data_IF_408085452721
#
_entry.id   IF_408085452721
#
_cell.length_a   1.000
_cell.length_b   1.000
_cell.length_c   1.000
_cell.angle_alpha   90.00
_cell.angle_beta   90.00
_cell.angle_gamma   90.00
#
_symmetry.space_group_name_H-M   'P 1'
#
loop_
_entity.id
_entity.type
_entity.pdbx_description
1 polymer ?
#
# COMPACT_ATOMS: atom_id res chain seq x y z
N UNK A 1 -51.41 -44.10 -12.30
CA UNK A 1 -50.49 -43.19 -10.95
C UNK A 1 -49.17 -44.27 -10.58
N UNK A 2 -48.33 -43.22 -11.04
CA UNK A 2 -46.96 -43.51 -10.87
C UNK A 2 -45.84 -43.11 -11.59
N UNK A 3 -45.63 -41.71 -10.71
CA UNK A 3 -44.64 -40.71 -11.09
C UNK A 3 -43.22 -40.57 -10.15
N UNK A 4 -42.35 -41.27 -10.99
CA UNK A 4 -41.50 -42.01 -10.26
C UNK A 4 -40.40 -40.32 -9.82
N UNK A 5 -39.79 -40.50 -8.45
CA UNK A 5 -39.24 -39.25 -8.16
C UNK A 5 -37.88 -38.81 -8.75
N UNK A 6 -37.47 -39.21 -9.85
CA UNK A 6 -36.19 -38.93 -10.56
C UNK A 6 -35.88 -38.12 -10.84
N UNK A 7 -36.44 -37.34 -11.51
CA UNK A 7 -36.08 -35.67 -12.05
C UNK A 7 -35.78 -34.79 -11.56
N UNK A 8 -36.13 -34.94 -9.79
CA UNK A 8 -35.50 -33.78 -9.03
C UNK A 8 -34.03 -33.85 -8.44
N UNK A 9 -33.66 -34.87 -8.53
CA UNK A 9 -32.39 -35.35 -7.54
C UNK A 9 -31.35 -34.97 -9.20
N UNK A 10 -31.85 -36.10 -9.85
CA UNK A 10 -30.67 -35.05 -10.98
C UNK A 10 -30.82 -34.29 -11.94
N UNK A 11 -31.89 -33.02 -11.49
CA UNK A 11 -31.94 -31.54 -11.79
C UNK A 11 -31.23 -30.58 -10.78
N UNK A 12 -31.36 -31.69 -9.21
CA UNK A 12 -30.79 -30.63 -7.99
C UNK A 12 -29.11 -30.44 -8.56
N UNK A 13 -28.00 -32.15 -9.05
CA UNK A 13 -27.66 -32.63 -9.36
C UNK A 13 -26.81 -31.68 -10.32
N UNK A 14 -27.52 -31.45 -11.37
CA UNK A 14 -26.71 -30.77 -12.94
C UNK A 14 -27.04 -28.92 -12.41
N UNK A 15 -27.65 -28.61 -11.33
CA UNK A 15 -27.49 -26.81 -11.20
C UNK A 15 -26.62 -27.01 -9.50
N UNK A 16 -26.05 -27.84 -8.98
CA UNK A 16 -24.97 -28.23 -8.17
C UNK A 16 -23.55 -28.04 -8.66
N UNK A 17 -24.08 -28.63 -10.25
CA UNK A 17 -22.66 -29.24 -10.87
C UNK A 17 -22.34 -27.57 -11.32
N UNK A 18 -23.27 -26.78 -12.17
CA UNK A 18 -23.33 -26.03 -13.19
C UNK A 18 -22.98 -24.70 -11.71
N UNK A 19 -23.15 -24.75 -10.60
CA UNK A 19 -22.87 -23.93 -9.69
C UNK A 19 -21.85 -24.15 -9.46
N UNK A 20 -21.27 -25.38 -9.17
CA UNK A 20 -19.52 -25.49 -8.91
C UNK A 20 -18.98 -25.37 -9.59
N UNK A 21 -19.47 -25.46 -10.98
CA UNK A 21 -18.42 -25.17 -12.34
C UNK A 21 -18.61 -23.36 -12.79
N UNK A 22 -19.57 -23.19 -12.17
CA UNK A 22 -19.29 -21.36 -12.78
C UNK A 22 -18.75 -20.79 -11.22
N UNK A 23 -19.02 -21.61 -10.41
CA UNK A 23 -17.92 -20.95 -8.60
C UNK A 23 -16.33 -21.76 -8.99
N UNK A 24 -16.17 -22.39 -9.75
CA UNK A 24 -14.74 -22.85 -10.06
C UNK A 24 -14.41 -21.66 -11.32
N UNK A 25 -15.04 -21.32 -12.11
CA UNK A 25 -14.31 -20.97 -13.39
C UNK A 25 -14.19 -19.30 -12.69
N UNK A 26 -15.47 -18.89 -11.68
CA UNK A 26 -15.21 -17.58 -11.23
C UNK A 26 -14.25 -17.27 -10.15
N UNK A 27 -13.94 -18.88 -9.14
CA UNK A 27 -12.40 -18.79 -8.43
C UNK A 27 -11.57 -18.76 -8.85
N UNK A 28 -11.34 -19.16 -10.46
CA UNK A 28 -10.25 -19.04 -10.78
C UNK A 28 -10.07 -17.87 -11.75
N UNK A 29 -11.07 -17.16 -12.12
CA UNK A 29 -10.58 -15.63 -12.55
C UNK A 29 -10.76 -14.66 -11.39
N UNK A 30 -10.93 -14.69 -10.37
CA UNK A 30 -10.78 -13.70 -9.11
C UNK A 30 -9.81 -14.14 -8.68
N UNK A 31 -9.20 -15.50 -8.68
CA UNK A 31 -7.95 -15.36 -8.21
C UNK A 31 -6.88 -14.72 -9.17
N UNK A 32 -7.20 -14.75 -10.34
CA UNK A 32 -5.96 -14.20 -11.71
C UNK A 32 -5.83 -12.60 -11.28
N UNK A 33 -7.35 -12.17 -11.43
CA UNK A 33 -7.69 -10.86 -11.29
C UNK A 33 -7.20 -10.24 -10.01
N UNK A 34 -7.01 -11.06 -8.86
CA UNK A 34 -5.96 -10.64 -7.46
C UNK A 34 -4.98 -10.93 -7.38
N UNK A 35 -4.21 -11.83 -8.42
CA UNK A 35 -2.82 -11.63 -8.70
C UNK A 35 -2.22 -10.69 -9.42
N UNK A 36 -3.19 -10.18 -10.38
CA UNK A 36 -2.60 -9.19 -11.30
C UNK A 36 -2.82 -7.79 -10.19
N UNK A 37 -3.79 -7.31 -10.03
CA UNK A 37 -3.86 -6.46 -9.09
C UNK A 37 -2.75 -6.50 -7.69
N UNK A 38 -2.33 -7.20 -7.11
CA UNK A 38 -1.33 -7.84 -5.88
C UNK A 38 0.23 -7.93 -6.36
N UNK A 39 0.16 -8.36 -7.87
CA UNK A 39 1.73 -8.21 -7.94
C UNK A 39 1.96 -6.94 -8.30
N UNK A 40 1.18 -5.70 -8.73
CA UNK A 40 1.80 -4.58 -9.00
C UNK A 40 1.78 -3.34 -7.50
N UNK A 41 1.03 -3.97 -6.91
CA UNK A 41 0.90 -3.98 -5.25
C UNK A 41 2.14 -4.33 -4.00
N UNK A 42 3.19 -4.89 -4.48
CA UNK A 42 3.99 -5.48 -3.42
C UNK A 42 3.56 -6.54 -3.22
N UNK A 43 2.61 -7.60 -3.77
CA UNK A 43 1.53 -9.07 -3.34
C UNK A 43 0.76 -8.49 -2.87
N UNK A 44 0.68 -7.48 -2.54
CA UNK A 44 -0.56 -6.92 -1.64
C UNK A 44 -2.39 -6.88 -1.98
N UNK A 45 -2.96 -7.18 -1.09
CA UNK A 45 -4.50 -6.64 -1.68
C UNK A 45 -5.05 -6.42 -0.75
N UNK A 46 -5.81 -5.05 -0.69
CA UNK A 46 -7.04 -5.12 0.70
C UNK A 46 -8.33 -5.59 -0.23
N UNK A 47 -9.10 -5.30 1.00
CA UNK A 47 -10.34 -6.15 1.17
C UNK A 47 -11.33 -4.72 0.01
N UNK A 48 -10.89 -3.79 0.10
CA UNK A 48 -11.45 -2.49 -0.77
C UNK A 48 -10.61 -2.56 -2.23
N UNK A 49 -9.89 -2.79 -2.44
CA UNK A 49 -9.25 -3.30 -3.56
C UNK A 49 -9.99 -4.18 -4.18
N UNK A 50 -9.80 -5.26 -3.66
CA UNK A 50 -11.20 -6.28 -4.41
C UNK A 50 -12.12 -5.91 -4.62
N UNK A 51 -13.37 -5.06 -3.48
CA UNK A 51 -14.45 -4.96 -3.83
C UNK A 51 -14.50 -3.68 -5.10
N UNK A 52 -13.38 -3.14 -5.19
CA UNK A 52 -13.60 -2.23 -6.99
C UNK A 52 -13.51 -2.75 -7.67
N UNK A 53 -12.28 -3.82 -7.76
CA UNK A 53 -12.12 -4.83 -8.74
C UNK A 53 -13.61 -5.70 -8.57
N UNK A 54 -15.08 -5.75 -7.87
CA UNK A 54 -15.82 -6.59 -8.44
C UNK A 54 -15.73 -8.08 -7.63
N UNK A 55 -14.76 -8.33 -6.94
CA UNK A 55 -14.21 -9.51 -6.18
C UNK A 55 -15.25 -9.80 -4.83
N UNK A 56 -15.88 -10.32 -4.05
CA UNK A 56 -16.23 -10.53 -2.69
C UNK A 56 -15.14 -10.51 -1.92
N UNK A 57 -14.89 -10.07 -0.92
CA UNK A 57 -14.23 -9.77 0.12
C UNK A 57 -14.04 -11.36 1.07
N UNK A 58 -14.70 -11.69 0.53
CA UNK A 58 -15.20 -13.54 1.14
C UNK A 58 -14.18 -14.40 0.00
N UNK A 59 -13.93 -14.35 -0.79
CA UNK A 59 -12.63 -15.07 -1.74
C UNK A 59 -11.48 -14.80 -1.48
N UNK A 60 -10.62 -13.35 -0.78
CA UNK A 60 -9.92 -13.56 -0.29
C UNK A 60 -9.58 -14.74 1.05
N UNK A 61 -10.34 -14.50 1.97
CA UNK A 61 -10.76 -15.22 3.20
C UNK A 61 -10.66 -16.54 2.76
N UNK A 62 -11.44 -16.95 1.71
CA UNK A 62 -11.33 -18.36 1.54
C UNK A 62 -9.74 -18.32 0.79
N UNK A 63 -9.28 -17.78 0.21
CA UNK A 63 -8.07 -18.15 -0.91
C UNK A 63 -6.62 -17.76 0.87
N UNK A 64 -6.61 -17.32 1.31
CA UNK A 64 -6.21 -17.37 2.79
C UNK A 64 -6.22 -18.63 3.40
N UNK A 65 -7.03 -19.32 3.51
CA UNK A 65 -7.65 -20.55 4.35
C UNK A 65 -6.96 -21.43 3.47
N UNK A 66 -6.96 -21.56 2.15
CA UNK A 66 -6.29 -22.53 1.01
C UNK A 66 -4.77 -22.35 0.84
N UNK A 67 -4.20 -21.18 1.57
CA UNK A 67 -3.02 -21.43 1.34
C UNK A 67 -2.54 -20.40 0.33
N UNK A 68 -3.48 -19.61 -0.12
CA UNK A 68 -2.61 -18.80 -1.62
C UNK A 68 -2.75 -17.56 -1.17
N UNK A 69 -3.01 -17.06 -0.36
CA UNK A 69 -3.06 -15.46 -0.06
C UNK A 69 -2.42 -16.10 1.95
N UNK A 70 -1.44 -14.85 2.75
CA UNK A 70 -1.52 -14.70 3.84
C UNK A 70 -1.81 -13.67 4.50
N UNK A 71 -2.45 -13.64 5.56
CA UNK A 71 -3.31 -12.83 6.28
C UNK A 71 -2.07 -11.65 6.96
N UNK A 72 -2.10 -10.60 6.37
CA UNK A 72 -1.05 -9.70 6.77
C UNK A 72 -1.68 -8.39 8.17
N UNK A 73 -2.38 -8.10 8.08
CA UNK A 73 -3.79 -7.29 8.76
C UNK A 73 -5.00 -7.40 8.45
N UNK A 74 -6.34 -6.24 9.27
CA UNK A 74 -6.82 -6.54 9.15
C UNK A 74 -7.38 -6.24 7.76
N UNK A 75 -8.22 -6.99 7.04
CA UNK A 75 -8.62 -6.50 5.55
C UNK A 75 -7.78 -6.36 4.16
N UNK A 76 -6.41 -6.98 5.42
CA UNK A 76 -4.65 -6.84 3.89
C UNK A 76 -4.50 -8.39 3.93
N UNK A 77 -4.43 -8.42 2.82
CA UNK A 77 -3.66 -9.70 2.60
C UNK A 77 -2.40 -9.99 1.51
N UNK A 78 -1.87 -10.86 1.73
CA UNK A 78 -0.24 -10.50 0.86
C UNK A 78 -0.51 -12.33 -0.24
N UNK A 79 -0.07 -12.59 -1.32
CA UNK A 79 -0.21 -13.73 -2.17
C UNK A 79 1.56 -14.28 -1.59
N UNK A 80 1.15 -15.89 -0.85
CA UNK A 80 1.75 -16.30 -0.49
C UNK A 80 3.43 -16.72 -1.35
N UNK A 81 3.19 -16.81 -2.67
CA UNK A 81 4.48 -16.64 -3.64
C UNK A 81 4.89 -15.12 -3.50
N UNK A 82 5.09 -14.37 -2.87
CA UNK A 82 5.84 -13.03 -3.24
C UNK A 82 7.40 -13.21 -2.78
N UNK A 83 8.21 -12.43 -3.49
CA UNK A 83 9.51 -12.35 -3.19
C UNK A 83 9.46 -11.20 -1.83
N UNK A 84 10.40 -11.28 -1.10
CA UNK A 84 10.39 -10.30 0.05
C UNK A 84 11.25 -9.42 -0.70
N UNK A 85 10.63 -8.41 -0.21
CA UNK A 85 11.76 -6.72 -0.71
C UNK A 85 12.00 -6.01 0.11
N UNK A 86 13.32 -5.21 0.25
CA UNK A 86 13.51 -4.41 1.47
C UNK A 86 12.56 -3.24 2.24
N UNK A 87 11.74 -2.78 0.77
CA UNK A 87 10.57 -1.52 0.53
C UNK A 87 9.21 -2.66 1.04
N UNK A 88 9.09 -3.59 1.59
CA UNK A 88 8.17 -4.77 2.06
C UNK A 88 7.37 -3.69 3.06
N UNK A 89 8.12 -3.10 4.38
CA UNK A 89 7.55 -2.93 5.23
C UNK A 89 7.08 -1.08 4.95
N UNK A 90 7.32 -0.59 4.43
CA UNK A 90 6.91 0.64 3.74
C UNK A 90 5.48 0.56 2.63
N UNK A 91 5.66 -0.49 2.03
CA UNK A 91 4.32 -0.97 0.97
C UNK A 91 3.15 -1.25 1.84
N UNK A 92 3.73 -2.24 3.40
CA UNK A 92 2.75 -2.55 3.87
C UNK A 92 1.93 -1.28 5.32
N UNK A 93 2.98 -0.53 5.05
CA UNK A 93 2.60 0.26 6.19
C UNK A 93 1.47 1.47 5.31
N UNK A 94 1.36 1.99 3.96
CA UNK A 94 0.57 2.69 2.63
C UNK A 94 -0.53 1.53 2.56
N UNK A 95 -0.44 0.30 2.22
CA UNK A 95 -1.76 -0.22 2.09
C UNK A 95 -2.57 -0.61 3.37
N UNK A 96 -1.87 -0.60 4.52
CA UNK A 96 -2.87 -0.98 5.71
C UNK A 96 -3.72 0.68 5.81
N UNK A 97 -2.85 1.78 5.20
CA UNK A 97 -3.32 3.35 6.10
C UNK A 97 -4.66 3.56 4.77
N UNK A 98 -4.83 2.56 3.94
CA UNK A 98 -5.82 2.33 3.10
C UNK A 98 -5.61 3.45 1.65
N UNK A 99 -6.87 3.64 0.81
CA UNK A 99 -7.36 4.52 -0.30
C UNK A 99 -6.22 6.30 -0.16
N UNK A 100 -5.64 6.13 -0.99
CA UNK A 100 -4.35 7.70 -1.20
C UNK A 100 -3.94 8.33 -0.38
N UNK A 101 -3.51 7.10 0.73
CA UNK A 101 -2.39 6.86 1.61
C UNK A 101 -1.21 6.79 0.49
N UNK A 102 -0.19 7.67 1.65
CA UNK A 102 1.25 7.85 0.99
C UNK A 102 2.47 7.78 2.03
N UNK A 103 3.59 7.16 1.79
CA UNK A 103 4.67 7.57 2.68
C UNK A 103 5.05 9.50 2.69
N UNK A 104 5.37 9.59 4.15
CA UNK A 104 5.37 11.21 4.47
C UNK A 104 7.06 11.67 5.51
N UNK A 105 7.18 12.40 4.70
CA UNK A 105 8.38 12.98 5.43
C UNK A 105 9.57 12.22 5.33
N UNK A 106 10.52 12.06 6.87
CA UNK A 106 11.45 10.84 7.07
C UNK A 106 10.81 9.43 6.53
N UNK A 107 9.96 9.06 6.14
CA UNK A 107 9.77 7.69 5.38
C UNK A 107 10.80 7.73 4.17
N UNK A 108 10.05 8.93 3.62
CA UNK A 108 10.44 9.11 2.04
C UNK A 108 12.08 9.44 1.39
N UNK A 109 11.89 10.18 3.37
CA UNK A 109 13.75 9.99 3.01
C UNK A 109 14.34 8.36 3.18
N UNK A 110 13.92 8.02 4.00
CA UNK A 110 14.33 6.35 4.68
C UNK A 110 14.47 5.53 3.17
N UNK A 111 13.06 5.32 2.68
CA UNK A 111 12.55 4.46 1.26
C UNK A 111 13.60 5.00 0.34
N UNK A 112 14.24 6.13 -0.20
CA UNK A 112 15.58 6.07 -0.69
C UNK A 112 16.94 6.63 -0.61
N UNK A 113 17.02 6.15 0.54
CA UNK A 113 18.23 5.67 1.53
C UNK A 113 19.38 7.08 1.78
N UNK A 114 18.30 8.08 1.22
CA UNK A 114 19.28 9.99 1.39
C UNK A 114 19.79 10.29 2.68
N UNK A 115 19.36 9.60 4.26
CA UNK A 115 19.66 9.78 5.41
C UNK A 115 19.59 8.59 6.19
N UNK A 116 20.62 8.67 7.15
CA UNK A 116 20.30 7.81 8.50
C UNK A 116 18.73 8.25 8.65
N UNK A 117 17.99 7.61 9.31
CA UNK A 117 16.49 7.80 9.71
C UNK A 117 16.01 6.65 10.56
N UNK A 118 15.48 6.86 11.72
CA UNK A 118 15.10 6.09 12.63
C UNK A 118 13.90 4.55 11.71
N UNK A 119 14.39 3.65 11.34
CA UNK A 119 13.59 2.47 10.99
C UNK A 119 12.36 1.94 11.50
N UNK A 120 12.53 1.86 13.03
CA UNK A 120 10.95 1.72 13.89
C UNK A 120 9.87 2.43 13.30
N UNK A 121 9.62 3.92 12.64
CA UNK A 121 8.98 4.62 13.00
C UNK A 121 8.48 5.24 10.87
N UNK A 122 7.22 4.56 10.94
CA UNK A 122 6.90 4.38 9.41
C UNK A 122 5.92 5.76 9.45
N UNK A 123 6.04 7.20 8.88
CA UNK A 123 5.09 7.76 8.29
C UNK A 123 4.00 8.22 7.65
N UNK A 124 3.09 7.53 7.55
CA UNK A 124 2.05 7.56 6.31
C UNK A 124 0.99 8.77 6.30
N UNK A 125 1.25 9.54 5.16
CA UNK A 125 -0.11 10.69 5.01
C UNK A 125 -1.26 10.08 4.50
N UNK A 126 -2.53 10.78 5.21
CA UNK A 126 -3.87 10.15 4.17
C UNK A 126 -4.63 11.19 4.12
N UNK A 127 -5.76 11.26 3.02
CA UNK A 127 -6.96 12.20 2.83
C UNK A 127 -7.53 12.21 3.94
N UNK A 128 -7.85 11.02 5.04
CA UNK A 128 -8.96 11.06 5.92
C UNK A 128 -8.16 10.43 7.03
N UNK A 129 -9.30 11.19 8.34
CA UNK A 129 -8.82 10.08 9.49
C UNK A 129 -8.88 8.07 9.76
N UNK A 130 -7.23 8.34 9.60
CA UNK A 130 -7.54 6.71 9.48
C UNK A 130 -8.01 6.21 11.34
N UNK A 131 -9.02 5.79 11.03
CA UNK A 131 -9.61 5.18 12.04
C UNK A 131 -9.51 3.18 11.86
N UNK A 132 -8.89 3.11 13.22
CA UNK A 132 -8.61 1.51 13.71
C UNK A 132 -7.42 1.39 14.87
N UNK A 133 -6.76 0.51 15.39
CA UNK A 133 -6.20 -0.08 16.30
C UNK A 133 -4.90 0.82 15.75
N UNK A 134 -3.85 1.62 17.17
CA UNK A 134 -2.92 1.66 16.52
C UNK A 134 -1.91 0.83 16.38
N UNK A 135 -0.83 0.95 15.49
CA UNK A 135 -0.01 0.00 15.54
C UNK A 135 1.45 0.66 15.59
N UNK A 136 2.03 -0.26 16.14
CA UNK A 136 3.60 0.31 16.81
C UNK A 136 4.61 0.77 15.77
N UNK A 137 5.32 1.73 15.42
CA UNK A 137 5.82 2.25 15.10
C UNK A 137 5.31 2.64 13.18
N UNK A 138 3.61 2.67 13.35
CA UNK A 138 3.14 3.54 12.16
C UNK A 138 2.68 4.85 13.19
N UNK A 139 3.13 5.98 12.39
CA UNK A 139 2.67 7.11 12.69
C UNK A 139 1.86 7.46 11.64
N UNK A 140 0.52 7.51 11.57
CA UNK A 140 -0.80 8.20 10.87
C UNK A 140 -0.69 9.89 11.00
N UNK A 141 -0.55 10.69 9.76
CA UNK A 141 -1.04 12.15 9.52
C UNK A 141 -2.06 12.45 8.75
N UNK A 142 -2.94 13.32 8.73
CA UNK A 142 -3.84 13.28 8.36
C UNK A 142 -3.57 14.64 7.22
N UNK A 143 -3.74 14.53 6.41
CA UNK A 143 -3.16 16.09 4.89
C UNK A 143 -4.30 16.04 4.26
N UNK A 144 -5.13 16.90 4.05
CA UNK A 144 -6.27 17.00 3.11
C UNK A 144 -5.79 16.78 1.62
N UNK A 145 -6.29 17.43 0.86
CA UNK A 145 -6.07 17.75 -0.75
C UNK A 145 -4.88 18.57 -0.78
N UNK A 146 -3.81 17.63 -1.62
CA UNK A 146 -2.22 17.67 -1.51
C UNK A 146 -1.81 17.57 -3.38
N UNK A 147 -1.04 18.35 -3.38
CA UNK A 147 -0.52 18.00 -4.59
C UNK A 147 0.96 17.40 -5.41
N UNK A 148 1.32 17.20 -4.10
CA UNK A 148 2.34 16.86 -3.69
C UNK A 148 2.92 14.91 -3.66
N UNK A 149 2.16 14.30 -4.42
CA UNK A 149 2.05 13.40 -4.34
C UNK A 149 2.77 12.49 -5.29
N UNK A 150 3.60 11.47 -5.33
CA UNK A 150 4.17 10.85 -6.46
C UNK A 150 4.47 9.20 -6.23
N UNK A 151 5.93 8.31 -6.59
CA UNK A 151 5.91 7.36 -6.43
C UNK A 151 7.23 6.90 -6.19
N UNK A 152 7.39 6.43 -5.53
CA UNK A 152 9.37 5.82 -5.56
C UNK A 152 9.30 4.49 -5.11
N UNK A 153 9.79 3.07 -6.19
CA UNK A 153 10.05 2.28 -6.22
C UNK A 153 8.66 1.42 -6.04
N UNK A 154 7.48 2.27 -7.03
CA UNK A 154 6.08 1.86 -6.53
C UNK A 154 5.56 2.20 -5.16
N UNK A 155 5.48 2.69 -4.91
CA UNK A 155 5.46 2.94 -3.30
C UNK A 155 4.83 4.96 -3.47
N UNK A 156 3.45 4.58 -3.28
CA UNK A 156 2.89 6.37 -3.07
C UNK A 156 3.80 6.75 -2.24
N UNK A 157 4.34 8.17 -2.39
CA UNK A 157 4.85 9.16 -1.10
C UNK A 157 4.96 10.20 -1.98
N UNK A 158 5.21 11.42 -0.74
CA UNK A 158 5.74 12.55 -0.88
C UNK A 158 6.54 12.79 -2.01
N UNK A 159 6.18 13.89 -2.63
CA UNK A 159 7.56 14.37 -3.30
C UNK A 159 8.52 15.21 -2.50
N UNK A 160 10.00 14.18 -2.65
CA UNK A 160 10.95 14.19 -1.99
C UNK A 160 11.90 15.82 -1.56
N UNK A 161 11.50 16.62 -2.51
CA UNK A 161 11.63 18.01 -2.01
C UNK A 161 10.52 18.90 -0.76
N UNK A 162 9.31 18.00 -0.77
CA UNK A 162 8.24 18.52 0.02
C UNK A 162 8.63 17.96 1.37
N UNK A 163 9.02 16.26 1.21
CA UNK A 163 9.28 15.41 1.85
C UNK A 163 10.57 15.67 3.34
N UNK A 164 11.56 16.42 2.53
CA UNK A 164 12.57 16.59 3.06
C UNK A 164 12.26 18.32 3.70
N UNK A 165 11.16 19.49 3.41
CA UNK A 165 10.10 20.51 3.95
C UNK A 165 9.73 20.03 5.09
N UNK A 166 8.85 19.11 5.05
CA UNK A 166 7.73 18.59 6.10
C UNK A 166 8.42 17.95 7.28
N UNK A 167 10.16 17.87 7.18
CA UNK A 167 10.74 17.47 8.26
C UNK A 167 11.66 18.27 9.17
N UNK A 168 11.10 19.63 8.41
CA UNK A 168 11.94 21.18 9.05
C UNK A 168 11.31 21.14 10.18
N UNK A 169 12.36 21.11 11.04
CA UNK A 169 11.94 21.01 13.04
C UNK A 169 11.89 20.08 13.61
N UNK A 170 11.58 19.25 13.35
CA UNK A 170 11.72 17.41 13.88
C UNK A 170 12.97 16.20 13.40
N UNK A 171 13.73 17.02 12.23
CA UNK A 171 15.15 16.63 11.92
C UNK A 171 16.13 17.30 11.98
N UNK A 172 17.69 16.98 12.46
CA UNK A 172 18.50 18.04 12.80
C UNK A 172 18.75 18.78 10.72
N UNK A 173 18.62 19.82 10.60
CA UNK A 173 19.41 20.77 9.38
C UNK A 173 19.80 20.17 8.72
N UNK A 174 21.35 19.43 9.43
CA UNK A 174 22.38 19.35 8.72
C UNK A 174 22.16 17.98 7.70
N UNK A 175 21.44 17.19 8.46
CA UNK A 175 20.91 15.81 8.06
C UNK A 175 20.01 15.91 6.54
N UNK A 176 19.17 16.89 7.13
CA UNK A 176 18.04 17.45 5.63
C UNK A 176 19.03 18.02 3.96
N UNK A 177 20.10 18.89 4.56
CA UNK A 177 20.92 19.58 4.22
C UNK A 177 21.86 18.12 3.41
N UNK A 178 22.22 17.17 3.93
CA UNK A 178 22.68 15.98 3.50
C UNK A 178 22.17 15.11 2.68
N UNK A 179 20.43 15.08 2.83
CA UNK A 179 19.32 14.23 2.16
C UNK A 179 19.56 15.10 0.50
N UNK A 180 18.88 16.95 0.55
CA UNK A 180 18.75 17.29 -0.39
C UNK A 180 20.11 17.37 -1.18
N UNK A 181 20.91 17.21 -0.72
CA UNK A 181 22.35 17.00 -1.76
C UNK A 181 22.59 15.42 -2.57
N UNK A 182 22.06 14.80 -1.53
CA UNK A 182 22.08 12.94 -2.09
C UNK A 182 20.86 13.25 -3.38
N UNK A 183 19.39 13.77 -3.06
CA UNK A 183 18.55 13.64 -3.77
C UNK A 183 18.81 14.44 -5.08
N UNK A 184 19.78 15.47 -4.99
CA UNK A 184 19.36 16.56 -6.08
C UNK A 184 20.86 14.80 -6.94
N UNK A 185 21.94 14.88 -6.48
CA UNK A 185 22.94 13.87 -7.25
C UNK A 185 22.26 12.91 -7.42
N UNK A 186 21.48 11.96 -7.14
CA UNK A 186 20.40 10.98 -7.88
C UNK A 186 19.76 11.10 -8.65
N UNK A 187 19.10 12.64 -8.76
CA UNK A 187 17.87 12.62 -9.32
C UNK A 187 17.13 13.09 -9.17
N UNK A 188 16.25 12.72 -7.94
CA UNK A 188 15.07 13.09 -7.43
C UNK A 188 15.03 14.57 -7.29
N UNK A 189 16.07 15.58 -7.24
CA UNK A 189 15.58 16.95 -7.26
C UNK A 189 16.03 17.88 -8.41
N UNK A 190 15.57 18.57 -8.84
CA UNK A 190 15.97 19.19 -10.04
C UNK A 190 16.55 20.31 -9.40
N UNK A 191 17.88 21.12 -10.31
CA UNK A 191 18.38 22.13 -9.49
C UNK A 191 17.33 23.41 -8.98
N UNK A 192 16.36 23.80 -9.27
CA UNK A 192 15.11 24.61 -8.64
C UNK A 192 14.80 24.13 -7.49
N UNK A 193 14.46 22.84 -7.86
CA UNK A 193 13.70 22.54 -6.68
C UNK A 193 14.69 22.24 -5.05
N UNK A 194 16.07 21.81 -5.86
CA UNK A 194 16.66 21.64 -4.73
C UNK A 194 17.57 22.87 -4.15
N UNK A 195 17.82 24.15 -4.51
CA UNK A 195 17.59 25.51 -4.19
C UNK A 195 16.73 26.25 -3.43
N UNK A 196 15.42 25.69 -3.58
CA UNK A 196 14.37 26.55 -2.79
C UNK A 196 14.06 24.96 -1.50
N UNK A 197 14.30 24.24 -1.43
CA UNK A 197 14.28 23.48 -0.13
C UNK A 197 15.66 23.85 0.32
N UNK A 198 16.97 23.99 0.37
CA UNK A 198 17.94 24.52 1.36
C UNK A 198 17.58 25.75 1.87
N UNK A 199 17.08 26.89 1.24
CA UNK A 199 16.76 28.10 1.07
C UNK A 199 15.54 27.79 2.14
N UNK A 200 14.77 26.75 2.15
CA UNK A 200 13.62 26.09 3.17
C UNK A 200 14.32 26.14 4.69
N UNK A 201 15.59 25.40 4.57
CA UNK A 201 15.68 24.70 5.58
C UNK A 201 16.88 25.90 6.96
N UNK A 202 17.72 27.06 5.64
CA UNK A 202 18.43 27.79 6.22
C UNK A 202 17.22 29.07 6.83
N UNK A 203 16.41 29.16 6.29
CA UNK A 203 15.53 29.87 6.64
C UNK A 203 14.87 29.84 8.72
N UNK A 204 14.80 28.16 8.59
CA UNK A 204 14.36 27.84 9.56
C UNK A 204 15.16 27.89 10.58
N UNK A 205 16.85 27.89 10.22
CA UNK A 205 17.20 28.07 11.39
C UNK A 205 17.91 29.55 12.21
N UNK A 206 17.53 30.33 10.73
CA UNK A 206 17.74 32.16 11.76
C UNK A 206 16.34 32.13 12.05
N UNK A 207 15.36 31.44 12.52
CA UNK A 207 13.78 32.03 12.91
C UNK A 207 14.11 31.69 14.78
#
# INVERSE_FOLDING_TARGET
MNGGPTSYFARFLKDMAQQYHFWYYCAMTYYDDIYEIAVDNYYLISTQQAQQAGIPSVELAKLAHRGKLSHVSHGLYRLVRHVPHENDSYAIAVARVGNGAYLYGESVIALLNLAPTDPSRIYVASPHRVRGRKVDGLETIVRGEVHDVTAYEGIPSQEIGSAIRSCIGSVMPERLRAAAERARNEGYLTPKNYQATIEAIERHEKA
#
